data_IF_650266850968
#
_entry.id   IF_650266850968
#
_cell.length_a   1.000
_cell.length_b   1.000
_cell.length_c   1.000
_cell.angle_alpha   90.00
_cell.angle_beta   90.00
_cell.angle_gamma   90.00
#
_symmetry.space_group_name_H-M   'P 1'
#
loop_
_entity.id
_entity.type
_entity.pdbx_description
1 polymer ?
#
# COMPACT_ATOMS: atom_id res chain seq x y z
N UNK A 1 -11.31 -11.25 -23.64
CA UNK A 1 -10.48 -9.65 -23.13
C UNK A 1 -9.41 -10.40 -21.68
N UNK A 2 -8.25 -10.10 -21.60
CA UNK A 2 -7.21 -10.31 -20.43
C UNK A 2 -7.70 -9.14 -19.77
N UNK A 3 -8.24 -9.93 -18.39
CA UNK A 3 -8.59 -8.66 -17.41
C UNK A 3 -7.46 -7.78 -16.53
N UNK A 4 -7.24 -6.78 -16.75
CA UNK A 4 -6.22 -6.32 -15.43
C UNK A 4 -5.69 -6.79 -14.23
N UNK A 5 -6.82 -7.28 -13.77
CA UNK A 5 -6.89 -8.26 -12.14
C UNK A 5 -8.02 -9.14 -12.13
N UNK A 6 -7.72 -10.23 -11.48
CA UNK A 6 -8.67 -11.12 -11.70
C UNK A 6 -8.39 -11.48 -9.43
N UNK A 7 -9.25 -11.43 -8.64
CA UNK A 7 -9.01 -12.26 -7.41
C UNK A 7 -8.53 -13.76 -7.52
N UNK A 8 -7.47 -14.07 -6.74
CA UNK A 8 -7.40 -15.42 -6.52
C UNK A 8 -8.02 -16.56 -5.60
N UNK A 9 -8.62 -16.96 -5.75
CA UNK A 9 -9.42 -17.82 -4.55
C UNK A 9 -8.32 -19.06 -4.29
N UNK A 10 -8.23 -19.52 -3.41
CA UNK A 10 -7.59 -20.87 -2.62
C UNK A 10 -8.37 -22.49 -2.78
N UNK A 11 -10.08 -21.66 -2.71
CA UNK A 11 -10.68 -22.96 -2.65
C UNK A 11 -11.31 -23.09 -1.34
N UNK A 12 -10.41 -22.34 -0.62
CA UNK A 12 -10.35 -22.77 1.50
C UNK A 12 -11.52 -21.91 1.80
N UNK A 13 -11.58 -20.73 1.29
CA UNK A 13 -12.28 -19.42 1.66
C UNK A 13 -13.72 -19.84 2.49
N UNK A 14 -14.23 -20.89 1.38
CA UNK A 14 -15.99 -20.69 2.05
C UNK A 14 -15.81 -21.55 3.10
N UNK A 15 -14.99 -22.67 3.25
CA UNK A 15 -15.10 -23.50 4.15
C UNK A 15 -14.64 -22.79 5.29
N UNK A 16 -13.35 -22.16 5.79
CA UNK A 16 -13.22 -21.15 7.14
C UNK A 16 -14.26 -20.71 7.53
N UNK A 17 -14.92 -19.93 6.26
CA UNK A 17 -15.98 -18.96 6.47
C UNK A 17 -17.53 -20.34 7.86
N UNK A 18 -17.48 -21.33 6.70
CA UNK A 18 -17.77 -22.03 7.40
C UNK A 18 -17.91 -22.53 9.24
N UNK A 19 -16.42 -22.42 8.96
CA UNK A 19 -15.97 -22.64 10.06
C UNK A 19 -16.52 -21.65 11.19
N UNK A 20 -16.09 -20.58 10.61
CA UNK A 20 -16.51 -19.25 11.38
C UNK A 20 -17.75 -19.18 11.93
N UNK A 21 -18.65 -19.17 11.48
CA UNK A 21 -19.83 -19.51 11.27
C UNK A 21 -20.44 -20.34 12.51
N UNK A 22 -20.04 -21.49 12.38
CA UNK A 22 -20.27 -22.88 13.14
C UNK A 22 -19.34 -22.11 14.95
N UNK A 23 -18.54 -21.84 14.92
CA UNK A 23 -18.02 -21.27 16.70
C UNK A 23 -18.91 -20.20 16.99
N UNK A 24 -19.80 -19.50 16.32
CA UNK A 24 -21.07 -18.29 16.77
C UNK A 24 -20.52 -17.71 17.54
N UNK A 25 -19.32 -17.16 17.30
CA UNK A 25 -18.58 -15.60 17.22
C UNK A 25 -18.20 -15.12 15.80
N UNK A 26 -19.46 -14.27 15.29
CA UNK A 26 -19.31 -13.25 13.75
C UNK A 26 -18.80 -12.34 14.25
N UNK A 27 -18.82 -11.74 15.05
CA UNK A 27 -18.07 -10.02 15.35
C UNK A 27 -16.54 -10.08 15.14
N UNK A 28 -15.97 -9.76 15.25
CA UNK A 28 -14.41 -9.24 15.19
C UNK A 28 -13.78 -10.01 16.38
N UNK A 29 -12.75 -9.92 16.43
CA UNK A 29 -11.37 -10.18 17.40
C UNK A 29 -11.58 -11.82 17.47
N UNK A 30 -11.91 -12.40 17.04
CA UNK A 30 -12.91 -14.12 17.24
C UNK A 30 -11.09 -15.15 16.37
N UNK A 31 -11.61 -15.92 16.66
CA UNK A 31 -10.52 -17.49 15.99
C UNK A 31 -9.68 -16.87 14.89
N UNK A 32 -9.98 -16.23 13.97
CA UNK A 32 -9.57 -16.35 12.85
C UNK A 32 -8.37 -15.16 12.50
N UNK A 33 -9.51 -13.69 13.53
CA UNK A 33 -8.62 -11.94 13.39
C UNK A 33 -7.24 -12.71 14.18
N UNK A 34 -7.01 -13.61 15.02
CA UNK A 34 -6.08 -14.11 16.04
C UNK A 34 -5.19 -14.78 15.07
N UNK A 35 -5.61 -15.50 14.57
CA UNK A 35 -4.88 -16.50 13.57
C UNK A 35 -4.14 -15.74 12.51
N UNK A 36 -4.57 -14.61 11.62
CA UNK A 36 -4.06 -13.58 11.21
C UNK A 36 -3.39 -12.78 11.42
N UNK A 37 -4.04 -12.44 12.79
CA UNK A 37 -2.48 -11.52 13.14
C UNK A 37 -1.35 -11.84 14.10
N UNK A 38 -1.56 -13.41 14.78
CA UNK A 38 -0.14 -13.78 15.03
C UNK A 38 0.89 -14.29 13.97
N UNK A 39 0.09 -14.74 12.75
CA UNK A 39 0.64 -15.33 11.76
C UNK A 39 1.21 -14.24 10.82
N UNK A 40 1.23 -13.13 10.71
CA UNK A 40 1.63 -12.17 10.56
C UNK A 40 2.82 -11.26 11.46
N UNK A 41 2.10 -11.08 12.80
CA UNK A 41 3.57 -10.59 13.48
C UNK A 41 4.73 -11.53 13.76
N UNK A 42 4.16 -13.01 13.59
CA UNK A 42 5.60 -13.77 13.74
C UNK A 42 6.71 -13.51 12.17
N UNK A 43 5.91 -13.85 10.82
CA UNK A 43 6.31 -14.01 9.89
C UNK A 43 7.12 -12.39 9.49
N UNK A 44 6.89 -11.71 10.29
CA UNK A 44 7.27 -10.40 9.70
C UNK A 44 8.00 -9.58 11.04
N UNK A 45 7.77 -9.96 11.90
CA UNK A 45 8.07 -9.60 13.10
C UNK A 45 7.49 -8.08 13.62
N UNK A 46 6.09 -7.90 13.05
CA UNK A 46 5.32 -7.04 14.11
C UNK A 46 5.61 -7.17 15.13
N UNK A 47 5.59 -5.80 16.10
CA UNK A 47 5.41 -5.78 17.89
C UNK A 47 3.81 -6.12 18.23
N UNK A 48 2.86 -5.69 17.12
CA UNK A 48 1.58 -5.48 17.25
C UNK A 48 0.67 -5.72 16.22
N UNK A 49 -0.47 -6.19 15.79
CA UNK A 49 -1.13 -5.97 14.28
C UNK A 49 -2.22 -6.07 14.76
N UNK A 50 -3.18 -5.25 14.44
CA UNK A 50 -4.39 -5.30 14.41
C UNK A 50 -5.42 -5.09 12.78
N UNK A 51 -6.22 -6.63 12.91
CA UNK A 51 -7.22 -6.32 11.15
C UNK A 51 -7.93 -5.22 11.27
N UNK A 52 -8.25 -4.51 10.09
CA UNK A 52 -9.39 -3.70 9.99
C UNK A 52 -10.06 -3.96 8.76
N UNK A 53 -11.44 -3.47 8.55
CA UNK A 53 -12.16 -3.21 8.24
C UNK A 53 -11.88 -2.95 6.41
N UNK A 54 -10.55 -2.08 6.10
CA UNK A 54 -10.02 -1.91 5.24
C UNK A 54 -8.89 -0.81 5.38
N UNK A 55 -7.94 -0.84 4.35
CA UNK A 55 -6.64 -0.51 4.80
C UNK A 55 -6.60 1.06 4.85
N UNK A 56 -8.41 2.04 4.26
CA UNK A 56 -8.11 3.13 4.86
C UNK A 56 -8.69 3.09 6.16
N UNK A 57 -9.24 2.16 7.15
CA UNK A 57 -9.29 2.11 7.96
C UNK A 57 -8.28 2.32 8.76
N UNK A 58 -7.22 1.23 8.36
CA UNK A 58 -5.70 1.16 8.89
C UNK A 58 -5.23 2.96 9.05
N UNK A 59 -5.05 3.32 8.20
CA UNK A 59 -4.95 5.10 7.71
C UNK A 59 -5.52 6.04 8.87
N UNK A 60 -7.05 5.55 8.68
CA UNK A 60 -7.58 6.48 9.66
C UNK A 60 -7.49 6.28 11.36
N UNK A 61 -7.07 5.11 11.65
CA UNK A 61 -6.51 5.09 13.14
C UNK A 61 -5.71 5.03 13.08
N UNK A 62 -4.33 5.16 12.53
CA UNK A 62 -2.88 5.85 12.35
C UNK A 62 -3.08 7.22 12.66
N UNK A 63 -3.79 7.60 11.62
CA UNK A 63 -4.44 8.84 11.98
C UNK A 63 -4.65 9.66 13.26
N UNK A 64 -5.78 8.99 13.79
CA UNK A 64 -6.22 9.10 15.26
C UNK A 64 -4.97 9.09 15.92
N UNK A 65 -4.51 8.15 16.28
CA UNK A 65 -3.08 7.80 17.07
C UNK A 65 -2.20 8.51 16.86
N UNK A 66 -1.77 9.48 15.70
CA UNK A 66 -0.77 10.36 15.55
C UNK A 66 -1.52 11.45 16.71
N UNK A 67 -2.57 11.69 16.96
CA UNK A 67 -3.19 13.16 17.57
C UNK A 67 -3.12 14.15 17.10
N UNK A 68 -3.10 13.86 15.42
CA UNK A 68 -2.80 15.45 14.40
C UNK A 68 -4.77 15.64 14.57
N UNK A 69 -4.89 17.12 14.58
CA UNK A 69 -6.23 18.01 14.20
C UNK A 69 -5.74 19.41 13.55
N UNK A 70 -6.90 20.34 14.10
CA UNK A 70 -6.87 21.33 12.91
C UNK A 70 -5.61 21.96 13.64
N UNK A 71 -4.28 22.68 12.35
CA UNK A 71 -3.85 23.52 12.63
C UNK A 71 -2.24 22.68 12.38
N UNK A 72 -2.35 21.34 12.50
CA UNK A 72 -1.17 20.55 12.27
C UNK A 72 -0.87 20.23 11.37
N UNK A 73 -0.02 19.99 10.30
CA UNK A 73 0.09 19.49 9.26
C UNK A 73 0.80 17.85 9.05
N UNK A 74 0.75 17.64 7.69
CA UNK A 74 0.82 16.23 7.72
C UNK A 74 1.33 16.22 6.23
N UNK A 75 2.75 15.45 5.81
CA UNK A 75 3.44 15.96 4.83
C UNK A 75 3.22 14.39 4.23
N UNK A 76 2.84 13.95 2.76
CA UNK A 76 2.42 13.08 1.73
C UNK A 76 2.58 13.51 0.32
N UNK A 77 3.31 12.52 -0.41
CA UNK A 77 3.35 12.03 -1.48
C UNK A 77 1.84 12.98 -2.22
N UNK A 78 2.13 12.96 -3.70
CA UNK A 78 0.55 13.35 -3.93
C UNK A 78 0.56 12.83 -5.37
N UNK A 79 1.24 11.54 -5.49
CA UNK A 79 1.10 10.71 -6.45
C UNK A 79 0.80 9.38 -5.59
N UNK A 80 -0.32 9.29 -4.91
CA UNK A 80 -1.51 8.12 -4.16
C UNK A 80 -2.44 8.16 -4.60
N UNK A 81 -2.96 6.67 -3.41
CA UNK A 81 -4.40 6.89 -3.51
C UNK A 81 -5.11 7.73 -2.70
N UNK A 82 -6.54 8.16 -2.60
CA UNK A 82 -6.81 9.38 -1.45
C UNK A 82 -6.94 8.98 -0.33
N UNK A 83 -7.34 7.75 -0.17
CA UNK A 83 -7.27 7.46 1.68
C UNK A 83 -6.28 7.57 2.16
N UNK A 84 -4.67 7.76 1.43
CA UNK A 84 -3.09 8.17 2.40
C UNK A 84 -3.52 9.98 2.77
N UNK A 85 -3.91 10.45 2.01
CA UNK A 85 -4.58 12.32 2.68
C UNK A 85 -5.41 12.14 3.26
N UNK A 86 -6.72 11.41 2.89
CA UNK A 86 -8.30 11.82 3.48
C UNK A 86 -7.89 11.24 5.16
N UNK A 87 -7.47 10.58 5.37
CA UNK A 87 -7.68 9.77 6.33
C UNK A 87 -7.02 10.93 7.88
N UNK A 88 -5.90 11.66 7.49
CA UNK A 88 -5.47 13.13 8.17
C UNK A 88 -6.71 14.13 8.08
N UNK A 89 -7.29 14.11 6.78
CA UNK A 89 -7.84 15.21 6.41
C UNK A 89 -9.13 14.94 7.41
N UNK A 90 -9.95 14.03 7.75
CA UNK A 90 -10.59 13.94 8.39
C UNK A 90 -10.78 14.08 9.96
N UNK A 91 -9.25 13.91 10.32
CA UNK A 91 -8.54 14.30 11.66
C UNK A 91 -8.56 15.63 11.50
N UNK A 92 -9.25 16.54 10.93
CA UNK A 92 -8.52 18.33 10.70
C UNK A 92 -7.28 18.65 10.49
N UNK A 93 -6.46 17.82 9.98
CA UNK A 93 -5.06 18.10 9.51
C UNK A 93 -5.09 18.80 8.42
N UNK A 94 -4.04 19.90 8.02
CA UNK A 94 -3.68 19.91 6.60
C UNK A 94 -2.70 19.66 5.94
N UNK A 95 -3.09 18.67 4.61
CA UNK A 95 -2.12 17.92 3.96
C UNK A 95 -0.82 18.99 3.13
N UNK A 96 0.28 18.30 3.09
CA UNK A 96 1.38 18.90 2.27
C UNK A 96 1.87 18.04 1.83
N UNK A 97 1.57 18.64 0.08
CA UNK A 97 1.89 17.46 -0.50
C UNK A 97 3.48 17.46 -0.92
N UNK A 98 4.21 16.29 -1.02
CA UNK A 98 5.81 16.66 -1.22
C UNK A 98 5.88 15.66 -3.01
N UNK A 99 6.44 16.11 -3.97
CA UNK A 99 6.74 15.65 -5.27
C UNK A 99 7.29 14.26 -4.65
N UNK A 100 7.25 13.46 -5.75
CA UNK A 100 8.03 12.21 -6.46
C UNK A 100 8.95 12.20 -6.79
N UNK A 101 9.92 11.39 -6.68
CA UNK A 101 11.55 10.82 -7.08
C UNK A 101 11.25 11.24 -8.86
N UNK A 102 12.61 11.22 -9.39
CA UNK A 102 12.18 11.93 -10.74
C UNK A 102 12.71 9.96 -11.60
N UNK A 103 13.26 8.69 -10.77
CA UNK A 103 13.34 7.73 -11.06
C UNK A 103 12.53 6.49 -10.74
N UNK A 104 11.68 7.19 -9.60
CA UNK A 104 10.53 5.80 -9.12
C UNK A 104 9.32 6.38 -8.62
N UNK A 105 8.50 6.06 -8.63
CA UNK A 105 6.89 7.19 -8.00
C UNK A 105 6.73 7.32 -6.60
N UNK A 106 8.26 6.77 -6.04
CA UNK A 106 7.69 7.02 -4.04
C UNK A 106 8.05 8.59 -3.95
N UNK A 107 8.09 8.43 -2.68
CA UNK A 107 8.55 10.30 -2.23
C UNK A 107 9.98 10.60 -2.42
N UNK A 108 10.14 11.20 -3.08
CA UNK A 108 11.40 12.15 -2.41
C UNK A 108 11.68 12.62 -1.24
N UNK A 109 12.51 11.88 -0.88
CA UNK A 109 12.68 12.18 0.77
C UNK A 109 13.73 13.69 0.78
N UNK A 110 14.37 13.82 -0.15
CA UNK A 110 15.18 14.98 -0.06
C UNK A 110 14.32 16.34 -0.21
N UNK A 111 13.14 16.08 -0.76
CA UNK A 111 12.56 17.42 -0.36
C UNK A 111 11.62 17.60 0.68
N UNK A 112 11.05 16.61 1.49
CA UNK A 112 10.86 17.15 2.87
C UNK A 112 11.09 17.54 3.90
N UNK A 113 12.61 17.54 4.16
CA UNK A 113 12.75 18.69 5.05
C UNK A 113 12.61 20.62 4.74
N UNK A 114 12.22 20.22 3.50
CA UNK A 114 11.97 21.81 2.72
C UNK A 114 10.89 22.22 3.46
N UNK A 115 9.61 21.41 3.97
CA UNK A 115 8.72 21.08 3.59
C UNK A 115 8.16 21.44 4.98
N UNK A 116 8.83 20.58 6.42
CA UNK A 116 8.80 20.86 7.67
C UNK A 116 8.30 22.33 8.20
N UNK A 117 7.53 22.72 9.07
CA UNK A 117 6.92 23.75 9.12
C UNK A 117 7.00 23.29 11.43
N UNK A 118 6.81 24.38 12.06
CA UNK A 118 6.70 24.48 13.40
C UNK A 118 5.04 23.49 13.45
N UNK A 119 3.88 23.31 12.29
CA UNK A 119 3.09 22.86 12.38
C UNK A 119 3.19 21.49 12.07
N UNK A 120 4.01 20.76 11.45
CA UNK A 120 4.47 19.50 11.09
C UNK A 120 4.65 18.46 12.13
N UNK A 121 3.60 17.40 12.58
CA UNK A 121 3.37 16.08 13.08
C UNK A 121 3.39 14.97 12.32
N UNK A 122 3.40 14.78 11.19
CA UNK A 122 3.18 13.15 10.44
C UNK A 122 4.15 13.45 8.98
N UNK A 123 4.98 12.37 9.21
CA UNK A 123 5.55 12.06 7.49
C UNK A 123 4.74 10.54 7.10
N UNK A 124 4.41 10.53 5.85
CA UNK A 124 3.39 9.71 5.36
C UNK A 124 4.32 8.98 4.20
N UNK A 125 4.76 7.75 4.15
CA UNK A 125 5.86 7.89 2.88
C UNK A 125 4.61 6.58 2.41
N UNK A 126 4.67 6.52 0.97
CA UNK A 126 4.08 5.12 0.76
C UNK A 126 4.64 4.41 -0.31
N UNK A 127 5.01 2.94 -0.11
CA UNK A 127 5.72 2.22 -0.56
C UNK A 127 4.96 1.37 -2.10
N UNK A 128 5.06 2.15 -3.11
CA UNK A 128 4.45 2.41 -4.42
C UNK A 128 5.19 0.83 -4.53
N UNK A 129 3.99 0.36 -5.55
CA UNK A 129 4.18 -0.91 -6.18
C UNK A 129 4.77 -2.16 -5.07
N UNK A 130 4.91 -1.70 -3.97
CA UNK A 130 5.55 -2.70 -3.37
C UNK A 130 7.00 -2.53 -3.31
N UNK A 131 7.57 -0.92 -3.59
CA UNK A 131 8.73 -1.05 -3.12
C UNK A 131 9.05 -0.04 -2.55
N UNK A 132 9.95 -0.23 -2.09
CA UNK A 132 10.09 0.37 -0.54
C UNK A 132 10.74 2.21 -0.60
N UNK A 133 10.73 3.12 0.07
CA UNK A 133 10.67 4.32 0.25
C UNK A 133 12.50 4.33 0.76
N UNK A 134 13.18 5.54 0.70
CA UNK A 134 14.22 5.54 1.53
C UNK A 134 13.61 5.64 2.82
N UNK A 135 13.67 4.80 3.06
CA UNK A 135 13.23 5.00 4.96
C UNK A 135 14.31 5.41 6.04
N UNK A 136 15.71 5.04 5.72
CA UNK A 136 16.45 5.88 6.33
C UNK A 136 16.87 6.94 6.09
N UNK A 137 16.85 7.54 5.37
CA UNK A 137 16.57 9.28 5.18
C UNK A 137 15.23 9.73 5.48
N UNK A 138 14.06 9.05 5.50
CA UNK A 138 12.97 9.42 6.04
C UNK A 138 13.01 9.16 7.61
N UNK A 139 13.15 8.23 8.04
CA UNK A 139 13.40 7.78 9.52
C UNK A 139 14.67 9.50 10.05
N UNK A 140 15.83 9.19 9.94
CA UNK A 140 16.52 10.21 10.16
C UNK A 140 15.87 11.77 10.47
N UNK A 141 15.46 12.09 8.98
CA UNK A 141 14.49 13.46 9.04
C UNK A 141 13.40 13.47 10.13
N UNK A 142 12.40 11.95 10.13
CA UNK A 142 11.64 12.27 11.46
C UNK A 142 12.14 12.38 12.82
N UNK A 143 13.32 12.11 13.19
CA UNK A 143 13.83 11.67 14.37
C UNK A 143 14.38 12.88 14.89
N UNK A 144 15.20 13.68 13.71
CA UNK A 144 15.59 14.85 14.11
C UNK A 144 14.58 16.02 14.33
N UNK A 145 13.49 16.09 13.66
CA UNK A 145 12.41 17.07 13.72
C UNK A 145 11.37 16.49 14.99
N UNK A 146 11.30 15.90 15.45
CA UNK A 146 10.32 14.73 16.59
C UNK A 146 8.94 14.54 15.65
N UNK A 147 9.14 14.42 14.33
CA UNK A 147 7.97 13.95 13.84
C UNK A 147 8.09 12.20 13.81
N UNK A 148 6.27 11.86 13.65
CA UNK A 148 6.00 10.65 13.42
C UNK A 148 5.84 9.93 11.99
N UNK A 149 6.44 9.06 12.03
CA UNK A 149 6.17 8.03 10.08
C UNK A 149 5.04 7.15 10.57
N UNK A 150 4.04 7.26 9.49
CA UNK A 150 2.74 5.82 8.87
C UNK A 150 3.06 5.37 7.76
N UNK A 151 3.57 4.46 7.41
CA UNK A 151 3.80 3.80 6.34
C UNK A 151 3.04 3.15 5.97
N UNK A 152 2.24 4.15 4.69
CA UNK A 152 1.63 3.15 3.70
C UNK A 152 1.87 2.42 2.70
N UNK A 153 1.91 0.83 3.51
CA UNK A 153 2.44 -0.37 3.09
C UNK A 153 0.73 -1.26 2.05
N UNK A 154 -0.24 0.01 1.67
CA UNK A 154 -1.25 -1.03 0.98
C UNK A 154 -1.06 -2.06 -0.19
N UNK A 155 0.21 -1.97 -0.59
CA UNK A 155 1.19 -2.29 -1.79
C UNK A 155 2.00 -3.51 -1.39
N UNK A 156 2.38 -3.46 -0.08
CA UNK A 156 3.74 -3.91 0.20
C UNK A 156 3.87 -5.21 0.88
N UNK A 157 2.86 -5.94 0.67
CA UNK A 157 2.66 -7.29 1.86
C UNK A 157 4.12 -7.73 1.25
N UNK A 158 4.88 -8.59 2.08
CA UNK A 158 6.28 -9.64 1.33
C UNK A 158 7.10 -8.82 0.99
N UNK A 159 7.02 -7.47 1.22
CA UNK A 159 8.31 -6.14 0.76
C UNK A 159 9.47 -6.05 2.11
N UNK A 160 10.25 -5.82 1.45
CA UNK A 160 11.30 -5.63 2.43
C UNK A 160 12.12 -4.70 2.36
N UNK A 161 13.26 -4.00 3.27
CA UNK A 161 13.94 -3.00 3.21
C UNK A 161 15.24 -3.36 3.52
N UNK A 162 16.35 -3.56 2.75
CA UNK A 162 17.88 -3.55 3.76
C UNK A 162 18.08 -1.95 3.64
N UNK A 163 18.28 -1.82 5.63
CA UNK A 163 18.83 -0.53 5.49
C UNK A 163 20.23 -0.40 5.63
N UNK A 164 20.82 0.82 5.58
CA UNK A 164 22.26 1.02 5.76
C UNK A 164 23.01 0.65 7.12
N UNK A 165 22.24 0.05 7.82
CA UNK A 165 22.72 -0.92 9.33
C UNK A 165 23.12 -2.31 8.85
N UNK A 166 22.95 -2.55 7.39
CA UNK A 166 22.89 -4.35 6.73
C UNK A 166 21.29 -4.93 7.78
N UNK A 167 20.57 -4.99 8.03
CA UNK A 167 19.46 -5.20 8.17
C UNK A 167 18.25 -5.39 7.49
N UNK A 168 17.77 -6.28 7.15
CA UNK A 168 16.59 -6.67 6.56
C UNK A 168 15.33 -6.01 7.69
N UNK A 169 14.18 -5.81 6.67
CA UNK A 169 13.04 -5.29 7.54
C UNK A 169 12.21 -5.21 6.68
N UNK A 170 10.88 -6.01 7.30
CA UNK A 170 9.47 -6.08 6.43
C UNK A 170 8.99 -4.54 6.37
N UNK A 171 8.34 -4.04 5.22
CA UNK A 171 7.74 -2.77 5.27
C UNK A 171 6.77 -2.73 6.08
N UNK A 172 6.46 -1.49 6.43
CA UNK A 172 5.37 -1.60 7.49
C UNK A 172 5.92 -1.62 9.40
N UNK A 173 7.18 -1.84 9.43
CA UNK A 173 8.05 -2.25 10.95
C UNK A 173 9.23 -0.95 10.96
N UNK A 174 9.14 -0.31 10.12
CA UNK A 174 10.13 0.58 10.00
C UNK A 174 9.56 2.03 10.85
N UNK A 175 9.00 2.78 10.32
CA UNK A 175 7.55 4.37 10.78
C UNK A 175 7.45 3.48 12.39
N UNK A 176 6.33 4.54 12.57
CA UNK A 176 6.12 3.97 14.01
C UNK A 176 4.66 3.24 13.97
N UNK A 177 4.14 3.24 12.72
CA UNK A 177 2.93 2.79 12.24
C UNK A 177 2.61 2.69 11.27
N UNK A 178 2.40 1.54 10.33
CA UNK A 178 2.34 0.60 9.56
C UNK A 178 0.86 0.26 9.27
N UNK A 179 0.57 0.40 7.81
CA UNK A 179 -1.13 0.12 7.31
C UNK A 179 -1.08 -0.01 5.94
N UNK A 180 -1.59 -1.63 6.09
CA UNK A 180 -1.73 -2.36 4.87
C UNK A 180 -3.48 -3.14 4.20
N UNK A 181 -3.33 -3.18 3.18
CA UNK A 181 -4.51 -3.25 2.11
C UNK A 181 -4.59 -4.81 1.87
N UNK A 182 -5.77 -5.24 2.17
CA UNK A 182 -6.26 -6.72 1.84
C UNK A 182 -7.11 -6.53 0.63
N UNK A 183 -7.68 -5.55 -0.27
CA UNK A 183 -8.53 -5.26 -0.70
C UNK A 183 -8.54 -6.00 -2.12
N UNK A 184 -8.97 -6.72 -2.67
CA UNK A 184 -9.30 -8.11 -3.90
C UNK A 184 -8.30 -7.54 -4.95
N UNK A 185 -7.87 -5.97 -5.03
CA UNK A 185 -6.53 -5.64 -6.49
C UNK A 185 -5.50 -6.31 -5.59
N UNK A 186 -5.25 -6.32 -4.46
CA UNK A 186 -3.79 -6.81 -3.64
C UNK A 186 -3.84 -8.32 -4.27
N UNK A 187 -2.00 -8.25 -3.84
CA UNK A 187 -1.49 -9.25 -3.20
C UNK A 187 -2.05 -10.79 -2.42
N UNK A 188 -2.61 -10.28 -1.49
CA UNK A 188 -2.79 -10.94 -0.62
C UNK A 188 -4.35 -10.57 -0.37
N UNK A 189 -5.71 -11.19 -0.26
CA UNK A 189 -7.10 -10.41 -0.64
C UNK A 189 -8.01 -10.85 0.36
N UNK A 190 -9.08 -10.55 1.04
CA UNK A 190 -10.07 -10.75 1.32
C UNK A 190 -11.69 -10.05 1.29
N UNK A 191 -11.05 -9.60 -0.02
CA UNK A 191 -12.58 -8.66 -0.70
C UNK A 191 -12.42 -7.51 -0.27
N UNK A 192 -12.14 -6.84 0.74
CA UNK A 192 -12.11 -5.83 1.61
C UNK A 192 -11.38 -6.34 2.85
N UNK A 193 -10.97 -5.46 3.54
CA UNK A 193 -9.99 -5.48 4.83
C UNK A 193 -8.42 -4.88 4.79
N UNK A 194 -7.75 -4.92 6.20
CA UNK A 194 -6.54 -4.09 6.32
C UNK A 194 -5.79 -4.63 7.38
N UNK A 195 -5.09 -3.83 7.90
CA UNK A 195 -4.24 -3.93 8.85
C UNK A 195 -2.96 -3.00 9.33
N UNK A 196 -3.09 -2.46 10.92
CA UNK A 196 -2.26 -1.88 11.46
C UNK A 196 -1.19 -2.34 11.76
N UNK A 197 -0.39 -2.01 11.29
CA UNK A 197 0.99 -2.34 12.22
C UNK A 197 1.30 -1.24 13.65
N UNK A 198 1.64 -1.82 14.59
CA UNK A 198 2.14 -0.73 15.69
C UNK A 198 3.24 -0.94 16.35
N UNK A 199 4.74 -0.36 15.71
CA UNK A 199 5.71 -0.47 16.07
C UNK A 199 5.97 0.18 17.17
N UNK A 200 5.40 1.21 17.63
CA UNK A 200 6.12 2.07 18.72
C UNK A 200 4.98 1.84 20.20
N UNK A 201 5.55 1.36 21.07
CA UNK A 201 4.86 0.64 22.02
C UNK A 201 3.63 1.50 22.83
N UNK A 202 4.18 3.38 22.87
CA UNK A 202 3.22 3.89 22.91
C UNK A 202 1.92 4.05 22.37
N UNK A 203 1.30 3.56 21.65
CA UNK A 203 0.89 3.29 20.65
C UNK A 203 -0.47 2.15 21.22
N UNK A 204 -0.16 1.09 21.53
CA UNK A 204 -0.23 -0.58 21.46
C UNK A 204 -1.73 -0.45 22.05
N UNK A 205 -1.64 0.27 23.92
CA UNK A 205 -3.11 0.40 24.47
C UNK A 205 -3.85 1.11 23.84
N UNK A 206 -3.80 2.53 23.24
CA UNK A 206 -4.76 3.56 22.47
C UNK A 206 -5.47 2.61 20.91
N UNK A 207 -4.54 2.20 20.58
CA UNK A 207 -4.90 0.98 19.28
C UNK A 207 -6.29 -0.03 19.38
N UNK A 208 -5.85 -0.54 20.54
CA UNK A 208 -6.70 -1.52 20.84
C UNK A 208 -8.33 -0.89 21.28
N UNK A 209 -8.18 0.78 21.84
CA UNK A 209 -8.73 1.40 22.28
C UNK A 209 -9.77 2.19 21.06
N UNK A 210 -9.33 2.67 19.99
CA UNK A 210 -9.72 3.13 19.18
C UNK A 210 -10.54 2.00 18.20
N UNK A 211 -9.70 0.86 17.92
CA UNK A 211 -10.49 -0.04 17.17
C UNK A 211 -11.84 -1.04 17.60
N UNK A 212 -11.59 -1.00 18.74
CA UNK A 212 -12.93 -0.99 19.59
C UNK A 212 -14.10 0.11 19.94
N UNK A 213 -14.26 0.75 19.39
CA UNK A 213 -15.08 1.93 19.41
C UNK A 213 -14.63 3.17 20.80
N UNK A 214 -13.67 2.94 20.65
CA UNK A 214 -13.07 4.39 21.99
C UNK A 214 -13.42 3.19 23.58
N UNK A 215 -13.49 1.83 23.57
CA UNK A 215 -13.82 1.27 24.78
C UNK A 215 -12.79 0.63 25.50
N UNK A 216 -12.44 0.11 26.44
CA UNK A 216 -10.99 -0.50 27.15
C UNK A 216 -11.65 -1.90 26.95
N UNK A 217 -12.73 -2.24 26.32
CA UNK A 217 -12.69 -3.68 26.49
C UNK A 217 -12.01 -4.90 26.44
N UNK A 218 -11.10 -5.03 25.64
CA UNK A 218 -9.96 -5.42 25.36
C UNK A 218 -8.95 -5.80 26.72
N UNK A 219 -9.07 -4.43 27.62
CA UNK A 219 -8.86 -4.56 29.14
C UNK A 219 -9.69 -5.41 29.80
N UNK A 220 -10.68 -5.25 29.98
CA UNK A 220 -11.76 -5.93 30.54
C UNK A 220 -11.40 -7.60 30.32
N UNK A 221 -11.54 -7.55 29.44
CA UNK A 221 -11.24 -9.55 28.78
C UNK A 221 -9.85 -10.04 28.94
N UNK A 222 -8.82 -9.07 29.31
CA UNK A 222 -7.65 -9.53 29.93
C UNK A 222 -8.13 -9.50 31.42
N UNK A 223 -8.86 -9.50 32.62
CA UNK A 223 -8.71 -9.32 33.93
C UNK A 223 -8.00 -7.98 33.80
N UNK A 224 -7.85 -7.09 33.30
CA UNK A 224 -7.10 -5.35 33.71
C UNK A 224 -8.02 -4.55 34.66
N UNK A 225 -9.31 -4.46 34.24
CA UNK A 225 -10.07 -3.65 34.66
C UNK A 225 -11.50 -4.85 34.90
N UNK A 226 -12.41 -3.76 35.70
CA UNK A 226 -13.16 -4.93 36.45
C UNK A 226 -14.94 -4.68 35.87
N UNK A 227 -14.92 -3.50 34.83
CA UNK A 227 -15.46 -3.15 34.02
C UNK A 227 -15.47 -2.51 32.92
N UNK A 228 -15.96 -2.22 31.49
CA UNK A 228 -14.97 -1.60 30.49
C UNK A 228 -16.23 -0.23 30.36
N UNK A 229 -15.58 0.80 29.86
CA UNK A 229 -16.61 1.93 29.54
C UNK A 229 -16.13 2.65 28.15
N UNK A 230 -16.38 3.41 27.69
CA UNK A 230 -15.91 4.54 26.93
C UNK A 230 -14.91 5.58 27.58
N UNK A 231 -13.90 5.31 27.26
CA UNK A 231 -12.60 6.09 27.30
C UNK A 231 -11.65 6.80 26.32
N UNK A 232 -11.95 6.94 25.24
CA UNK A 232 -11.00 7.37 24.29
C UNK A 232 -12.32 7.71 22.68
N UNK A 233 -12.17 8.64 21.84
CA UNK A 233 -12.63 8.18 20.57
C UNK A 233 -12.13 6.88 19.69
N UNK A 234 -12.98 6.10 19.21
CA UNK A 234 -12.81 5.40 18.09
C UNK A 234 -14.05 5.02 17.35
N UNK A 235 -13.85 4.14 16.05
CA UNK A 235 -15.50 3.13 15.64
C UNK A 235 -14.69 1.74 16.21
N UNK A 236 -15.62 1.14 14.75
CA UNK A 236 -15.84 -0.27 14.49
C UNK A 236 -14.89 -0.62 13.24
N UNK A 237 -13.65 -0.39 13.74
CA UNK A 237 -12.92 -0.85 12.97
C UNK A 237 -12.14 -2.53 12.69
N UNK A 238 -13.01 -3.13 13.52
CA UNK A 238 -13.13 -4.80 13.30
C UNK A 238 -13.48 -5.26 12.38
N UNK A 239 -12.95 -6.11 11.38
CA UNK A 239 -13.14 -6.90 10.04
C UNK A 239 -14.51 -7.92 11.21
N UNK A 240 -15.25 -8.72 10.34
CA UNK A 240 -16.19 -9.51 10.94
C UNK A 240 -15.33 -10.76 10.71
N UNK A 241 -15.34 -12.15 11.58
CA UNK A 241 -14.98 -13.49 11.27
C UNK A 241 -15.14 -14.12 10.37
N UNK A 242 -15.90 -13.60 9.00
CA UNK A 242 -16.17 -14.08 8.31
C UNK A 242 -14.97 -13.60 7.08
N UNK A 243 -14.41 -12.16 7.30
CA UNK A 243 -13.72 -11.83 6.46
C UNK A 243 -12.11 -11.83 7.11
N UNK A 244 -11.89 -11.93 8.48
CA UNK A 244 -10.65 -12.90 8.66
C UNK A 244 -10.78 -14.56 8.18
N UNK A 245 -11.87 -15.37 7.86
CA UNK A 245 -11.43 -16.47 7.84
C UNK A 245 -11.26 -16.64 5.70
N UNK A 246 -11.61 -15.56 5.38
CA UNK A 246 -11.52 -15.58 3.94
C UNK A 246 -10.01 -15.34 4.20
N UNK A 247 -9.47 -13.82 4.62
CA UNK A 247 -8.14 -13.65 4.70
C UNK A 247 -7.56 -14.68 4.96
N UNK A 248 -7.31 -15.56 6.07
CA UNK A 248 -6.42 -16.46 6.55
C UNK A 248 -6.71 -17.73 5.45
N UNK A 249 -7.36 -18.31 5.02
CA UNK A 249 -7.60 -19.11 3.55
C UNK A 249 -6.09 -18.46 2.46
N UNK A 250 -6.16 -17.41 2.59
CA UNK A 250 -4.95 -16.43 1.49
C UNK A 250 -4.05 -16.67 2.30
N UNK A 251 -3.78 -16.26 3.32
CA UNK A 251 -2.42 -16.36 4.03
C UNK A 251 -1.85 -17.48 4.30
N UNK A 252 -2.21 -18.35 4.45
CA UNK A 252 -2.04 -19.98 4.18
C UNK A 252 -1.09 -20.58 2.68
N UNK A 253 -1.83 -19.08 1.74
CA UNK A 253 -0.90 -20.00 0.40
C UNK A 253 0.12 -18.43 0.17
N UNK A 254 0.39 -17.80 1.12
CA UNK A 254 1.12 -16.81 1.28
C UNK A 254 2.16 -16.47 -0.12
N UNK A 255 3.09 -17.45 0.23
CA UNK A 255 4.16 -18.09 -0.45
C UNK A 255 4.15 -18.47 -1.68
N UNK A 256 2.70 -19.13 -2.05
CA UNK A 256 2.69 -19.32 -3.52
C UNK A 256 2.04 -18.70 -4.27
N UNK A 257 1.76 -17.60 -3.70
CA UNK A 257 0.72 -16.69 -4.34
C UNK A 257 2.34 -15.48 -4.71
N UNK A 258 2.57 -15.39 -3.88
CA UNK A 258 4.08 -14.77 -4.29
C UNK A 258 4.98 -14.75 -5.10
N UNK A 259 5.71 -16.36 -4.82
CA UNK A 259 6.25 -17.02 -5.85
C UNK A 259 5.42 -17.00 -7.35
N UNK A 260 4.40 -17.12 -7.94
CA UNK A 260 3.64 -17.13 -8.54
C UNK A 260 3.72 -15.87 -9.64
N UNK A 261 3.12 -14.36 -8.85
CA UNK A 261 3.52 -13.16 -9.14
C UNK A 261 5.28 -12.91 -9.10
N UNK A 262 5.91 -13.31 -8.52
CA UNK A 262 7.16 -12.83 -8.82
C UNK A 262 7.76 -13.68 -10.02
N UNK A 263 7.28 -14.55 -10.43
CA UNK A 263 7.92 -15.51 -11.55
C UNK A 263 7.14 -14.56 -13.15
N UNK A 264 5.95 -14.22 -12.70
CA UNK A 264 5.00 -13.14 -13.97
C UNK A 264 5.66 -12.13 -14.27
N UNK A 265 5.83 -11.14 -12.99
CA UNK A 265 6.66 -10.19 -13.06
C UNK A 265 8.02 -10.05 -13.78
N UNK A 266 9.03 -11.75 -13.43
CA UNK A 266 10.17 -11.33 -14.26
C UNK A 266 9.80 -11.87 -15.94
N UNK A 267 9.17 -12.51 -15.85
CA UNK A 267 8.89 -12.65 -17.52
C UNK A 267 8.52 -11.62 -18.23
N UNK A 268 8.04 -10.87 -17.78
CA UNK A 268 7.86 -9.31 -18.00
C UNK A 268 9.06 -8.61 -18.24
N UNK A 269 10.37 -8.34 -16.93
CA UNK A 269 11.30 -7.69 -16.65
C UNK A 269 12.08 -8.31 -18.25
N UNK A 270 12.45 -9.61 -18.50
CA UNK A 270 13.14 -10.38 -19.28
C UNK A 270 13.10 -9.91 -20.50
N UNK A 271 11.55 -10.12 -20.87
CA UNK A 271 10.89 -9.38 -22.10
C UNK A 271 10.98 -8.10 -22.61
N UNK A 272 11.26 -7.29 -21.29
CA UNK A 272 10.99 -5.44 -21.79
C UNK A 272 12.43 -5.26 -21.42
N UNK A 273 13.71 -5.87 -20.69
CA UNK A 273 15.07 -5.66 -20.64
C UNK A 273 15.95 -6.07 -22.18
N UNK A 274 15.24 -6.82 -22.91
CA UNK A 274 16.22 -6.81 -24.17
C UNK A 274 15.66 -6.29 -25.26
N UNK A 275 14.77 -5.57 -25.12
CA UNK A 275 13.80 -4.59 -25.93
C UNK A 275 14.47 -3.03 -25.61
N UNK A 276 15.00 -2.54 -24.03
CA UNK A 276 14.98 -1.19 -24.12
C UNK A 276 16.54 -1.12 -24.66
N UNK A 277 17.44 -2.30 -24.43
CA UNK A 277 19.08 -2.24 -24.37
C UNK A 277 18.64 -2.35 -26.23
N UNK A 278 18.09 -2.40 -27.41
CA UNK A 278 17.79 -2.39 -28.24
C UNK A 278 17.26 -1.11 -28.72
N UNK A 279 16.02 -0.07 -28.27
CA UNK A 279 15.43 1.14 -28.29
C UNK A 279 16.40 1.74 -28.00
N UNK A 280 17.60 1.71 -26.61
CA UNK A 280 18.60 2.87 -26.50
C UNK A 280 19.62 3.22 -27.50
N UNK A 281 19.93 1.61 -28.45
CA UNK A 281 20.94 1.85 -29.54
C UNK A 281 20.52 2.52 -30.44
N UNK A 282 19.17 2.56 -30.70
CA UNK A 282 18.23 4.00 -32.12
C UNK A 282 18.01 5.45 -31.47
N UNK A 283 18.28 5.36 -30.40
CA UNK A 283 18.16 6.61 -29.70
C UNK A 283 16.48 6.84 -29.20
N UNK A 284 15.92 5.80 -29.49
CA UNK A 284 14.25 5.88 -29.37
C UNK A 284 13.61 5.46 -28.22
N UNK A 285 13.76 5.63 -26.75
CA UNK A 285 13.18 4.83 -25.72
C UNK A 285 11.51 4.95 -25.80
N UNK A 286 11.19 4.17 -26.58
CA UNK A 286 9.69 4.21 -26.64
C UNK A 286 8.71 3.85 -24.87
N UNK A 287 9.84 3.50 -23.88
CA UNK A 287 9.40 3.54 -23.06
C UNK A 287 10.45 3.08 -21.26
N UNK A 288 10.25 3.67 -20.51
CA UNK A 288 10.93 2.76 -19.24
C UNK A 288 10.44 2.11 -18.18
N UNK A 289 11.39 1.28 -18.09
CA UNK A 289 10.92 -0.03 -16.57
C UNK A 289 11.19 0.60 -15.80
N UNK A 290 10.54 -0.22 -14.13
CA UNK A 290 10.23 0.17 -12.93
C UNK A 290 11.68 0.25 -12.32
N UNK A 291 12.01 1.18 -11.66
CA UNK A 291 13.32 0.98 -10.93
C UNK A 291 13.43 0.55 -10.03
N UNK A 292 13.58 -0.78 -9.20
CA UNK A 292 13.97 -1.48 -7.98
C UNK A 292 14.98 -0.62 -7.54
N UNK A 293 14.73 -0.30 -6.15
CA UNK A 293 16.33 0.62 -5.85
C UNK A 293 17.33 -0.71 -4.83
N UNK A 294 18.04 -0.74 -5.10
CA UNK A 294 19.33 -1.97 -4.32
C UNK A 294 19.06 -1.77 -2.62
N UNK A 295 18.01 -1.33 -1.81
CA UNK A 295 18.00 -1.35 -0.78
C UNK A 295 16.15 -1.88 -0.30
N UNK A 296 15.73 -1.99 -1.57
CA UNK A 296 14.12 -2.20 -1.29
C UNK A 296 13.86 -4.02 -2.54
N UNK A 297 13.29 -4.74 -1.84
CA UNK A 297 12.94 -5.82 -2.33
C UNK A 297 11.31 -5.21 -3.36
N UNK A 298 11.10 -6.46 -4.37
CA UNK A 298 10.31 -6.80 -4.90
C UNK A 298 8.96 -7.38 -4.62
N UNK A 299 7.68 -7.73 -4.35
CA UNK A 299 6.51 -7.92 -3.86
C UNK A 299 5.76 -8.32 -5.16
N UNK A 300 6.23 -7.82 -7.00
CA UNK A 300 5.07 -7.92 -7.51
C UNK A 300 3.84 -7.63 -7.59
N UNK A 301 3.67 -6.36 -6.93
CA UNK A 301 2.45 -5.99 -6.67
C UNK A 301 1.82 -5.46 -7.94
N UNK A 302 2.75 -5.03 -9.02
CA UNK A 302 2.10 -4.56 -10.41
C UNK A 302 3.43 -4.34 -11.29
N UNK A 303 3.43 -4.74 -12.66
CA UNK A 303 4.76 -3.94 -13.51
C UNK A 303 3.91 -3.08 -14.37
N UNK A 304 4.36 -1.95 -14.48
CA UNK A 304 4.29 -0.78 -15.10
C UNK A 304 5.72 -0.12 -16.07
N UNK A 305 5.08 0.63 -16.97
CA UNK A 305 6.05 1.19 -18.48
C UNK A 305 5.44 2.75 -18.25
N UNK A 306 6.80 3.24 -17.84
CA UNK A 306 6.58 4.89 -18.24
C UNK A 306 6.61 5.08 -19.81
N UNK A 307 5.79 6.06 -20.25
CA UNK A 307 5.86 6.48 -21.60
C UNK A 307 6.75 8.11 -21.56
N UNK A 308 7.06 7.96 -22.68
CA UNK A 308 7.31 9.80 -23.00
C UNK A 308 6.41 11.03 -22.63
N UNK A 309 5.01 10.50 -23.18
CA UNK A 309 4.42 11.44 -22.71
C UNK A 309 2.75 10.92 -22.52
N UNK A 310 1.47 11.74 -22.34
CA UNK A 310 0.05 11.39 -22.28
C UNK A 310 -0.14 10.71 -23.51
N UNK A 311 0.23 11.16 -24.71
CA UNK A 311 -0.71 11.00 -26.18
C UNK A 311 0.24 9.09 -26.36
N UNK A 312 1.63 8.84 -25.79
CA UNK A 312 2.20 7.73 -26.09
C UNK A 312 1.50 6.80 -25.01
N UNK A 313 1.69 6.83 -24.02
CA UNK A 313 0.40 6.15 -22.99
C UNK A 313 -0.75 5.74 -23.27
N UNK A 314 -1.56 7.04 -24.05
CA UNK A 314 -3.09 6.72 -24.12
C UNK A 314 -3.31 5.75 -25.21
N UNK A 315 -2.56 6.13 -26.18
CA UNK A 315 -2.48 5.28 -27.75
C UNK A 315 -1.84 3.82 -27.28
N UNK A 316 -1.00 3.33 -25.90
CA UNK A 316 -0.31 2.35 -26.07
C UNK A 316 -1.97 1.84 -25.55
N UNK A 317 -2.44 2.10 -24.23
CA UNK A 317 -3.57 1.69 -23.78
C UNK A 317 -4.94 0.86 -25.15
N UNK A 318 -4.99 2.40 -25.38
CA UNK A 318 -6.13 1.92 -26.89
C UNK A 318 -5.70 0.74 -27.57
N UNK A 319 -4.44 0.58 -28.26
CA UNK A 319 -4.22 -0.41 -28.73
C UNK A 319 -3.92 -1.44 -28.04
N UNK A 320 -3.65 -1.85 -27.16
CA UNK A 320 -3.85 -3.16 -25.96
C UNK A 320 -4.90 -3.53 -25.75
N UNK A 321 -5.94 -2.61 -25.78
CA UNK A 321 -7.66 -2.81 -26.14
C UNK A 321 -8.11 -3.54 -27.16
N UNK A 322 -7.75 -2.94 -27.89
CA UNK A 322 -8.28 -3.40 -29.50
C UNK A 322 -7.68 -4.60 -29.72
N UNK A 323 -6.52 -5.57 -28.75
CA UNK A 323 -6.17 -7.09 -28.95
C UNK A 323 -6.56 -7.52 -27.78
N UNK A 324 -7.87 -7.00 -26.66
CA UNK A 324 -8.36 -7.77 -25.78
C UNK A 324 -7.83 -7.79 -24.25
N UNK A 325 -6.74 -6.92 -24.54
CA UNK A 325 -5.73 -7.12 -23.02
C UNK A 325 -6.33 -5.64 -22.41
N UNK A 326 -6.61 -5.48 -21.32
CA UNK A 326 -6.78 -4.73 -19.92
C UNK A 326 -5.78 -4.28 -19.74
N UNK A 327 -5.07 -2.89 -20.09
CA UNK A 327 -4.22 -2.10 -18.94
C UNK A 327 -4.78 -0.70 -18.93
N UNK A 328 -4.13 -0.39 -17.36
CA UNK A 328 -5.01 0.75 -17.02
C UNK A 328 -3.85 2.02 -16.68
N UNK A 329 -3.93 3.46 -16.30
CA UNK A 329 -2.84 4.49 -15.58
C UNK A 329 -3.16 3.72 -14.27
N UNK A 330 -2.83 5.07 -12.91
CA UNK A 330 -2.53 4.91 -12.10
C UNK A 330 -2.46 6.09 -11.25
N UNK A 331 -3.23 6.14 -10.68
CA UNK A 331 -3.32 7.68 -9.85
C UNK A 331 -3.52 9.16 -10.59
N UNK A 332 -4.21 10.09 -10.23
CA UNK A 332 -4.19 11.37 -10.64
C UNK A 332 -4.01 12.08 -9.44
N UNK A 333 -2.85 12.85 -9.62
CA UNK A 333 -1.97 14.23 -8.48
C UNK A 333 -3.12 14.50 -7.47
N UNK A 334 -2.88 13.95 -6.21
CA UNK A 334 -4.00 14.95 -5.61
C UNK A 334 -3.72 16.03 -4.51
N UNK A 335 -2.61 16.77 -5.04
CA UNK A 335 -3.08 18.36 -5.37
C UNK A 335 -3.58 18.93 -5.97
N UNK A 336 -3.83 18.17 -7.57
CA UNK A 336 -4.58 18.66 -8.77
C UNK A 336 -6.07 18.04 -8.58
N UNK A 337 -6.27 17.59 -7.62
CA UNK A 337 -7.78 16.89 -7.83
C UNK A 337 -8.62 18.49 -7.58
N UNK A 338 -9.86 18.15 -8.42
CA UNK A 338 -10.86 18.46 -7.93
C UNK A 338 -11.52 19.00 -6.52
N UNK A 339 -11.36 17.57 -5.88
CA UNK A 339 -11.29 18.37 -4.24
C UNK A 339 -9.90 19.18 -3.41
N UNK A 340 -8.91 18.88 -3.36
CA UNK A 340 -8.09 19.76 -2.95
C UNK A 340 -7.18 20.61 -4.24
N UNK A 341 -7.42 20.83 -5.22
CA UNK A 341 -6.45 21.68 -5.76
C UNK A 341 -6.48 23.41 -5.43
N UNK A 342 -7.72 23.70 -4.82
CA UNK A 342 -7.75 25.49 -4.51
C UNK A 342 -7.16 25.05 -2.76
N UNK A 343 -6.71 24.16 -2.12
CA UNK A 343 -6.29 23.95 -0.96
C UNK A 343 -4.99 23.67 -0.67
N UNK A 344 -4.54 23.42 -2.37
CA UNK A 344 -2.89 23.35 -2.10
C UNK A 344 -1.74 25.18 -2.37
N UNK A 345 -0.93 24.62 -2.09
CA UNK A 345 -0.04 26.36 -1.99
C UNK A 345 0.42 26.40 -3.28
N UNK A 346 0.14 25.79 -4.18
CA UNK A 346 0.47 26.53 -5.56
C UNK A 346 1.75 25.92 -5.80
N UNK A 347 2.41 24.89 -5.17
CA UNK A 347 4.05 24.18 -5.40
C UNK A 347 3.81 23.31 -6.63
N UNK A 348 4.58 23.37 -7.53
CA UNK A 348 4.53 22.82 -9.15
C UNK A 348 5.56 20.88 -8.46
N UNK A 349 4.16 20.01 -8.47
CA UNK A 349 5.06 18.48 -8.31
C UNK A 349 5.02 18.18 -9.96
N UNK A 350 6.33 18.40 -10.59
CA UNK A 350 6.68 17.84 -11.67
C UNK A 350 6.29 16.54 -11.77
N UNK A 351 6.93 15.55 -11.10
CA UNK A 351 7.60 13.89 -11.12
C UNK A 351 5.73 13.47 -10.64
N UNK A 352 5.31 14.16 -9.84
CA UNK A 352 3.66 13.35 -9.48
C UNK A 352 3.08 13.42 -10.77
N UNK A 353 2.84 14.48 -11.54
CA UNK A 353 2.23 15.20 -12.62
C UNK A 353 2.60 13.99 -14.16
N UNK A 354 4.01 14.23 -14.06
CA UNK A 354 4.40 12.92 -14.73
C UNK A 354 4.58 11.59 -14.77
N UNK A 355 3.95 10.99 -13.62
CA UNK A 355 3.76 9.69 -13.13
C UNK A 355 2.45 9.96 -13.57
N UNK A 356 1.45 10.30 -13.55
CA UNK A 356 -0.04 10.49 -13.98
C UNK A 356 -0.18 10.29 -15.27
N UNK A 357 0.58 10.98 -16.20
CA UNK A 357 0.68 11.15 -17.47
C UNK A 357 1.02 9.80 -18.21
N UNK A 358 2.28 9.40 -17.55
CA UNK A 358 3.28 8.59 -18.75
C UNK A 358 2.77 7.00 -17.99
N UNK A 359 2.21 6.76 -16.76
CA UNK A 359 2.33 5.42 -15.85
C UNK A 359 1.73 4.62 -16.32
N UNK A 360 2.18 3.10 -17.02
CA UNK A 360 0.94 2.08 -17.56
C UNK A 360 1.26 1.10 -16.71
N UNK A 361 -0.43 0.38 -16.43
CA UNK A 361 0.43 -0.84 -15.49
C UNK A 361 -0.54 -1.69 -16.64
N UNK A 362 0.29 -3.46 -16.92
CA UNK A 362 0.21 -4.34 -17.22
C UNK A 362 -0.89 -5.51 -16.38
N UNK A 363 -1.67 -6.19 -16.90
CA UNK A 363 -1.87 -7.37 -16.27
C UNK A 363 -1.23 -7.81 -15.19
N UNK A 364 -1.55 -8.32 -13.94
CA UNK A 364 -0.73 -8.99 -13.37
C UNK A 364 -1.56 -9.64 -11.77
N UNK A 365 -1.59 -10.95 -12.05
CA UNK A 365 -2.50 -11.58 -11.00
C UNK A 365 -2.09 -13.20 -11.28
N UNK A 366 -2.43 -13.56 -9.87
CA UNK A 366 -2.14 -15.36 -9.72
C UNK A 366 -3.18 -16.12 -10.89
N UNK A 367 -2.75 -16.89 -11.63
CA UNK A 367 -3.08 -17.21 -12.87
C UNK A 367 -3.22 -16.84 -14.19
N UNK A 368 -2.42 -15.56 -14.56
CA UNK A 368 -2.21 -14.98 -15.46
C UNK A 368 -1.35 -15.80 -16.49
N UNK A 369 -0.60 -16.76 -16.04
CA UNK A 369 0.76 -17.43 -16.82
C UNK A 369 -0.33 -18.27 -18.30
N UNK A 370 -1.15 -18.80 -18.25
CA UNK A 370 -1.67 -19.18 -19.90
C UNK A 370 -1.82 -18.10 -20.71
N UNK A 371 -2.45 -17.20 -20.13
CA UNK A 371 -2.35 -15.59 -20.98
C UNK A 371 -1.30 -15.04 -20.89
N UNK A 372 -0.27 -14.89 -20.42
CA UNK A 372 0.94 -13.89 -20.26
C UNK A 372 1.23 -13.99 -21.37
N UNK A 373 1.76 -14.94 -22.26
CA UNK A 373 1.69 -14.88 -23.66
C UNK A 373 1.18 -13.74 -24.79
N UNK A 374 -0.02 -13.94 -24.89
CA UNK A 374 -0.78 -13.43 -25.04
C UNK A 374 -0.14 -11.45 -25.03
N UNK A 375 -0.12 -11.69 -24.01
CA UNK A 375 -0.17 -9.95 -23.39
C UNK A 375 1.23 -9.60 -23.92
N UNK A 376 2.23 -10.53 -23.97
CA UNK A 376 3.31 -9.80 -24.15
C UNK A 376 3.60 -9.74 -25.95
N UNK A 377 2.51 -10.49 -26.49
CA UNK A 377 2.52 -10.87 -27.88
C UNK A 377 1.46 -8.92 -28.59
N UNK A 378 0.64 -9.28 -27.89
CA UNK A 378 -0.03 -7.28 -28.08
C UNK A 378 0.99 -6.40 -27.72
N UNK A 379 2.15 -6.57 -26.50
CA UNK A 379 2.74 -5.65 -26.71
C UNK A 379 3.46 -5.08 -27.50
N UNK A 380 3.84 -6.52 -27.96
CA UNK A 380 5.08 -6.51 -28.93
C UNK A 380 4.16 -5.64 -30.62
N UNK A 381 3.15 -6.04 -30.83
CA UNK A 381 2.34 -5.22 -31.46
C UNK A 381 1.75 -3.64 -31.47
N UNK A 382 1.25 -3.41 -29.92
CA UNK A 382 0.96 -2.14 -29.23
C UNK A 382 2.51 -1.17 -30.05
N UNK A 383 3.48 -1.52 -29.52
CA UNK A 383 4.66 -0.63 -29.70
C UNK A 383 5.17 -0.68 -30.93
N UNK A 384 4.96 -1.74 -31.56
CA UNK A 384 5.42 -1.57 -33.10
C UNK A 384 5.18 -0.12 -33.90
#
# INVERSE_FOLDING_TARGET
MIPFNRPYLTGREAEYIRQALAAGKLSGNGEFTKRCQNFLEERYGFRKCLLTTSGTDALEMAALLTGVGPGDEVIVPSYTFVSTALAFLRCGARVVFVDSRDDEPNIDATKIESLITPHTKVIVPVHYAGCACDMDAIMEIANRHKLLVVEDAAQAIDSFYMGRDGKRRALGTIGHLGCFSFHETKNIIAGEGGLLTINDERFVRRAEIIWEKGTNRAEFFRGEVNKYGWVDIGSSFLPAESVAAFLWAQLEHLDEIQAERKRLWQNYWEFFSDRTVAASATGADKYCLPRIPDYATNNAHMFYLLFPDLANRSDFIAKMKAQDVSCVFHYLPLHSSEYYRAKHDGRALPNCDRYADTLVRLPLYYGLEPDQDKVLAAVKSALA
#
